data_IF_085936007365
#
_entry.id   IF_085936007365
#
_cell.length_a   1.000
_cell.length_b   1.000
_cell.length_c   1.000
_cell.angle_alpha   90.00
_cell.angle_beta   90.00
_cell.angle_gamma   90.00
#
_symmetry.space_group_name_H-M   'P 1'
#
loop_
_entity.id
_entity.type
_entity.pdbx_description
1 polymer ?
#
# COMPACT_ATOMS: atom_id res chain seq x y z
N UNK A 1 -8.83 61.28 53.37
CA UNK A 1 -7.95 61.08 51.61
C UNK A 1 -6.77 60.35 52.04
N UNK A 2 -6.30 59.91 52.84
CA UNK A 2 -5.06 58.54 52.52
C UNK A 2 -5.17 57.36 52.13
N UNK A 3 -6.15 56.64 52.29
CA UNK A 3 -7.11 55.56 52.24
C UNK A 3 -7.12 55.08 50.47
N UNK A 4 -7.40 55.92 49.52
CA UNK A 4 -7.39 56.28 48.17
C UNK A 4 -6.33 55.90 47.58
N UNK A 5 -5.36 57.04 47.82
CA UNK A 5 -4.12 56.77 47.45
C UNK A 5 -3.19 55.31 47.24
N UNK A 6 -3.25 54.24 48.77
CA UNK A 6 -3.13 53.72 49.25
C UNK A 6 -3.24 52.60 47.46
N UNK A 7 -4.45 52.13 47.81
CA UNK A 7 -5.49 51.14 46.97
C UNK A 7 -5.10 51.92 45.33
N UNK A 8 -4.91 52.61 45.03
CA UNK A 8 -4.82 53.03 43.36
C UNK A 8 -3.56 52.64 43.40
N UNK A 9 -2.37 52.63 44.28
CA UNK A 9 -0.90 52.59 44.11
C UNK A 9 -0.93 51.15 44.08
N UNK A 10 -1.65 50.40 45.35
CA UNK A 10 -1.63 48.68 44.76
C UNK A 10 -2.12 47.86 43.75
N UNK A 11 -2.99 48.43 42.98
CA UNK A 11 -4.16 48.17 41.99
C UNK A 11 -2.97 48.12 40.33
N UNK A 12 -2.39 49.65 40.61
CA UNK A 12 -1.06 50.05 39.34
C UNK A 12 0.23 48.73 39.13
N UNK A 13 0.61 48.65 40.85
CA UNK A 13 1.47 47.47 40.97
C UNK A 13 1.33 46.50 40.25
N UNK A 14 0.02 45.72 40.99
CA UNK A 14 -0.84 44.13 40.84
C UNK A 14 -1.03 44.40 38.83
N UNK A 15 -1.21 45.76 38.33
CA UNK A 15 -1.55 45.66 36.68
C UNK A 15 -0.15 45.47 35.87
N UNK A 16 0.99 46.43 36.67
CA UNK A 16 2.22 46.22 35.94
C UNK A 16 2.64 44.45 35.58
N UNK A 17 2.37 43.86 37.22
CA UNK A 17 2.76 42.52 37.32
C UNK A 17 2.29 41.56 36.01
N UNK A 18 0.58 42.02 36.40
CA UNK A 18 0.11 40.63 35.30
C UNK A 18 0.53 41.45 33.80
N UNK A 19 0.71 42.18 33.63
CA UNK A 19 1.31 42.75 32.41
C UNK A 19 2.65 42.22 32.05
N UNK A 20 3.41 41.71 32.48
CA UNK A 20 4.95 41.09 32.29
C UNK A 20 4.67 39.87 32.40
N UNK A 21 3.44 39.16 32.98
CA UNK A 21 3.24 37.93 33.29
C UNK A 21 2.63 37.91 31.85
N UNK A 22 1.84 38.22 31.45
CA UNK A 22 1.33 38.37 30.37
C UNK A 22 2.46 37.95 29.33
N UNK A 23 2.73 39.01 28.92
CA UNK A 23 4.30 39.66 28.05
C UNK A 23 5.21 37.68 27.99
N UNK A 24 5.65 37.83 29.59
CA UNK A 24 6.78 36.19 29.79
C UNK A 24 5.72 34.99 29.18
N UNK A 25 4.62 34.79 29.03
CA UNK A 25 3.42 33.99 29.15
C UNK A 25 3.24 33.54 27.15
N UNK A 26 3.12 34.83 26.71
CA UNK A 26 3.37 35.12 25.15
C UNK A 26 4.40 34.79 24.60
N UNK A 27 5.63 35.39 25.09
CA UNK A 27 6.76 34.71 24.85
C UNK A 27 6.86 33.15 25.11
N UNK A 28 6.90 32.38 25.68
CA UNK A 28 6.85 31.07 25.98
C UNK A 28 5.52 30.03 24.94
N UNK A 29 5.07 30.95 25.29
CA UNK A 29 3.71 30.08 23.93
C UNK A 29 4.06 30.32 22.64
N UNK A 30 4.90 31.44 21.97
CA UNK A 30 5.64 31.39 20.90
C UNK A 30 6.83 30.89 20.55
N UNK A 31 7.47 30.49 21.81
CA UNK A 31 8.82 29.34 21.71
C UNK A 31 8.11 27.88 21.69
N UNK A 32 7.31 27.82 22.13
CA UNK A 32 6.33 26.48 22.54
C UNK A 32 5.86 25.58 21.06
N UNK A 33 5.25 27.42 20.56
CA UNK A 33 4.57 26.45 19.40
C UNK A 33 5.33 26.73 18.26
N UNK A 34 6.47 27.37 18.22
CA UNK A 34 7.95 27.22 17.05
C UNK A 34 8.67 25.97 17.64
N UNK A 35 8.74 25.12 18.61
CA UNK A 35 9.42 24.01 18.81
C UNK A 35 8.31 22.63 18.44
N UNK A 36 6.99 22.81 18.71
CA UNK A 36 6.04 22.14 18.44
C UNK A 36 5.85 21.83 16.89
N UNK A 37 5.94 23.13 15.89
CA UNK A 37 5.98 23.22 14.20
C UNK A 37 7.20 22.37 13.87
N UNK A 38 8.39 22.73 14.44
CA UNK A 38 9.62 22.33 13.50
C UNK A 38 9.82 20.37 14.19
N UNK A 39 9.33 20.16 15.29
CA UNK A 39 8.92 18.45 16.09
C UNK A 39 8.02 17.77 14.80
N UNK A 40 6.81 18.51 14.48
CA UNK A 40 5.98 18.33 13.52
C UNK A 40 6.55 18.06 12.00
N UNK A 41 6.98 18.97 11.89
CA UNK A 41 8.09 18.80 10.52
C UNK A 41 8.74 17.52 10.13
N UNK A 42 9.83 17.36 11.43
CA UNK A 42 10.72 16.63 11.62
C UNK A 42 10.32 15.14 11.46
N UNK A 43 9.28 15.03 12.48
CA UNK A 43 8.26 13.85 12.52
C UNK A 43 7.42 13.30 11.35
N UNK A 44 6.96 14.28 10.68
CA UNK A 44 6.56 14.02 9.34
C UNK A 44 7.41 13.63 8.05
N UNK A 45 8.47 14.21 7.78
CA UNK A 45 9.73 13.72 6.79
C UNK A 45 9.84 12.56 7.49
N UNK A 46 10.41 12.10 8.72
CA UNK A 46 10.67 11.01 9.17
C UNK A 46 10.05 9.54 8.51
N UNK A 47 8.61 10.26 9.10
CA UNK A 47 7.44 8.97 8.34
C UNK A 47 7.15 9.18 7.54
N UNK A 48 7.63 9.83 6.06
CA UNK A 48 7.56 9.91 4.56
C UNK A 48 9.19 9.14 4.11
N UNK A 49 9.81 8.97 4.86
CA UNK A 49 11.36 8.55 4.58
C UNK A 49 11.12 6.87 4.83
N UNK A 50 10.75 6.59 6.22
CA UNK A 50 9.82 5.55 6.53
C UNK A 50 8.78 4.94 5.38
N UNK A 51 8.38 5.60 4.80
CA UNK A 51 7.04 4.77 4.09
C UNK A 51 8.00 4.46 2.31
N UNK A 52 9.00 5.45 2.51
CA UNK A 52 9.26 5.30 1.09
C UNK A 52 10.25 3.99 1.67
N UNK A 53 10.98 3.71 2.44
CA UNK A 53 11.62 2.21 2.36
C UNK A 53 10.83 0.95 2.73
N UNK A 54 9.40 1.14 2.98
CA UNK A 54 8.32 0.20 2.87
C UNK A 54 7.52 0.18 1.82
N UNK A 55 7.88 0.69 0.22
CA UNK A 55 7.38 0.55 -0.62
C UNK A 55 7.84 -0.66 -1.57
N UNK A 56 8.80 -1.42 -0.86
CA UNK A 56 9.55 -2.45 -1.76
C UNK A 56 9.29 -3.59 -0.76
N UNK A 57 9.32 -4.93 -1.44
CA UNK A 57 8.83 -5.91 -0.43
C UNK A 57 10.74 -6.20 -0.36
N UNK A 58 11.07 -6.13 0.76
CA UNK A 58 12.46 -7.29 0.99
C UNK A 58 12.93 -8.19 0.47
N UNK A 59 11.79 -9.47 0.34
CA UNK A 59 12.39 -10.59 0.14
C UNK A 59 12.09 -10.68 -1.64
N UNK A 60 11.49 -10.05 -2.05
CA UNK A 60 11.24 -10.51 -3.85
C UNK A 60 11.40 -9.26 -4.67
N UNK A 61 11.62 -7.69 -3.81
CA UNK A 61 12.00 -6.55 -4.65
C UNK A 61 10.23 -6.06 -5.70
N UNK A 62 9.49 -7.19 -5.31
CA UNK A 62 8.26 -6.58 -6.10
C UNK A 62 7.45 -5.33 -4.74
N UNK A 63 6.16 -4.25 -5.15
CA UNK A 63 6.04 -3.09 -4.87
C UNK A 63 5.17 -3.40 -3.33
N UNK A 64 5.62 -3.06 -2.24
CA UNK A 64 4.70 -3.62 -0.92
C UNK A 64 3.27 -3.34 -1.21
N UNK A 65 2.53 -4.28 -0.23
CA UNK A 65 1.00 -3.74 0.17
C UNK A 65 0.75 -2.19 -0.03
N UNK A 66 1.79 -1.68 0.96
CA UNK A 66 1.37 0.19 1.06
C UNK A 66 1.35 0.71 -0.70
N UNK A 67 2.46 0.27 -1.09
CA UNK A 67 2.67 0.95 -2.87
C UNK A 67 1.42 0.46 -3.05
N UNK A 68 0.76 -0.55 -3.20
CA UNK A 68 -0.11 -1.14 -4.23
C UNK A 68 -1.45 -0.46 -3.61
N UNK A 69 -2.06 -0.10 -2.68
CA UNK A 69 -2.80 0.35 -2.32
C UNK A 69 -3.25 1.76 -2.12
N UNK A 70 -2.08 2.38 -2.61
CA UNK A 70 -1.46 4.02 -3.23
C UNK A 70 -1.95 3.90 -4.53
N UNK A 71 -1.51 2.96 -5.48
CA UNK A 71 -1.80 2.53 -6.60
C UNK A 71 -3.21 2.32 -7.05
N UNK A 72 -3.26 1.72 -6.65
CA UNK A 72 -5.19 1.60 -6.66
C UNK A 72 -6.21 2.50 -6.23
N UNK A 73 -5.67 2.94 -5.59
CA UNK A 73 -6.68 4.40 -5.07
C UNK A 73 -6.07 5.56 -6.26
N UNK A 74 -5.37 5.87 -6.71
CA UNK A 74 -4.75 6.84 -7.92
C UNK A 74 -5.56 6.09 -9.15
N UNK A 75 -5.54 4.94 -9.64
CA UNK A 75 -5.73 4.86 -10.59
C UNK A 75 -7.58 4.62 -10.54
N UNK A 76 -8.80 4.50 -9.38
CA UNK A 76 -9.89 4.74 -8.84
C UNK A 76 -10.21 5.85 -9.22
N UNK A 77 -9.53 6.85 -8.70
CA UNK A 77 -8.98 8.51 -9.10
C UNK A 77 -9.10 9.11 -10.49
N UNK A 78 -8.57 8.22 -11.35
CA UNK A 78 -8.27 8.43 -12.70
C UNK A 78 -8.97 7.59 -13.62
N UNK A 79 -9.93 6.36 -12.79
CA UNK A 79 -10.67 6.07 -13.75
C UNK A 79 -11.78 6.49 -13.74
N UNK A 80 -12.25 7.85 -12.16
CA UNK A 80 -13.34 8.25 -11.96
C UNK A 80 -13.38 9.45 -13.48
N UNK A 81 -11.97 9.94 -13.26
CA UNK A 81 -12.19 11.51 -14.05
C UNK A 81 -11.71 10.97 -15.44
N UNK A 82 -11.49 10.46 -16.15
CA UNK A 82 -11.26 10.33 -17.16
C UNK A 82 -11.77 8.70 -17.93
N UNK A 83 -12.57 8.22 -17.60
CA UNK A 83 -13.41 6.98 -17.52
C UNK A 83 -11.84 5.94 -18.77
N UNK A 84 -11.04 5.81 -17.50
CA UNK A 84 -10.33 4.77 -18.28
C UNK A 84 -10.27 3.83 -17.79
N UNK A 85 -10.90 2.25 -18.13
CA UNK A 85 -11.09 1.46 -17.23
C UNK A 85 -9.22 0.62 -16.89
N UNK A 86 -9.47 0.17 -15.48
CA UNK A 86 -7.89 -0.77 -15.36
C UNK A 86 -8.59 -2.07 -14.31
N UNK A 87 -7.46 -3.44 -14.15
CA UNK A 87 -7.81 -4.25 -13.97
C UNK A 87 -6.91 -4.47 -12.78
N UNK A 88 -7.51 -5.11 -11.71
CA UNK A 88 -7.04 -5.55 -10.90
C UNK A 88 -6.60 -7.26 -10.56
N UNK A 89 -5.49 -8.12 -11.07
CA UNK A 89 -5.35 -9.20 -10.86
C UNK A 89 -4.79 -9.92 -9.17
N UNK A 90 -5.14 -10.46 -8.75
CA UNK A 90 -4.70 -11.50 -7.53
C UNK A 90 -4.59 -12.71 -8.07
N UNK A 91 -3.18 -13.35 -7.41
CA UNK A 91 -2.43 -14.39 -7.71
C UNK A 91 -2.25 -14.54 -6.34
N UNK A 92 -2.07 -16.26 -6.29
CA UNK A 92 -1.56 -16.78 -5.13
C UNK A 92 -0.96 -18.57 -5.95
N UNK A 93 -0.35 -18.58 -4.76
CA UNK A 93 0.77 -19.94 -5.25
C UNK A 93 0.10 -21.39 -4.63
N UNK A 94 0.15 -22.13 -5.61
CA UNK A 94 -0.96 -23.49 -5.30
C UNK A 94 0.07 -24.12 -4.32
N UNK A 95 -0.60 -24.67 -3.33
CA UNK A 95 0.12 -25.48 -2.36
C UNK A 95 1.14 -25.05 -1.77
N UNK A 96 1.55 -23.62 -1.99
CA UNK A 96 3.08 -23.22 -1.17
C UNK A 96 3.27 -23.63 -0.27
N UNK A 97 2.53 -24.07 1.19
CA UNK A 97 2.89 -24.56 2.30
C UNK A 97 3.56 -26.31 2.12
N UNK A 98 3.09 -26.76 0.96
CA UNK A 98 3.94 -28.22 0.83
C UNK A 98 5.19 -27.82 0.08
N UNK A 99 5.90 -26.83 -0.69
CA UNK A 99 6.76 -26.67 -1.35
C UNK A 99 7.54 -26.22 -0.32
N UNK A 100 7.49 -25.51 0.97
CA UNK A 100 7.73 -25.79 1.86
C UNK A 100 8.43 -26.74 2.82
N UNK A 101 7.47 -27.32 3.15
CA UNK A 101 7.34 -28.36 4.09
C UNK A 101 8.77 -29.46 3.25
N UNK A 102 8.31 -29.88 1.72
CA UNK A 102 9.35 -30.84 1.19
C UNK A 102 10.70 -30.39 0.82
N UNK A 103 10.25 -29.02 0.17
CA UNK A 103 12.38 -28.47 -0.14
C UNK A 103 12.49 -27.16 1.23
N UNK A 104 12.26 -26.82 1.82
CA UNK A 104 12.39 -26.09 2.75
C UNK A 104 11.87 -24.40 2.59
N UNK A 105 12.34 -23.78 3.59
CA UNK A 105 11.88 -22.02 3.36
C UNK A 105 12.76 -21.06 2.58
N UNK A 106 13.85 -22.13 1.97
CA UNK A 106 15.01 -21.30 1.30
C UNK A 106 14.45 -21.25 -0.19
N UNK A 107 14.17 -22.84 -0.69
CA UNK A 107 13.38 -22.83 -1.68
C UNK A 107 12.08 -22.38 -2.09
N UNK A 108 11.23 -22.53 -0.83
CA UNK A 108 9.90 -21.19 -0.98
C UNK A 108 10.22 -19.93 -1.45
N UNK A 109 10.93 -19.10 -0.72
CA UNK A 109 11.84 -17.84 -0.89
C UNK A 109 12.10 -17.60 -2.35
N UNK A 110 13.52 -18.50 -2.69
CA UNK A 110 13.36 -18.58 -4.26
C UNK A 110 12.02 -18.61 -4.83
N UNK A 111 11.39 -19.19 -4.66
CA UNK A 111 9.94 -19.13 -5.86
C UNK A 111 9.33 -18.21 -5.56
N UNK A 112 9.46 -17.06 -4.83
CA UNK A 112 8.93 -16.33 -4.87
C UNK A 112 9.83 -15.11 -5.32
N UNK A 113 10.69 -15.33 -5.26
CA UNK A 113 11.81 -14.46 -6.28
C UNK A 113 11.61 -14.59 -7.50
N UNK A 114 11.69 -15.18 -8.29
CA UNK A 114 11.90 -15.99 -9.52
C UNK A 114 10.36 -15.73 -9.96
N UNK A 115 9.05 -16.14 -9.05
CA UNK A 115 7.79 -15.49 -9.88
C UNK A 115 7.84 -14.07 -10.23
N UNK A 116 8.32 -13.09 -8.75
CA UNK A 116 8.08 -11.94 -9.44
C UNK A 116 9.15 -10.96 -10.35
N UNK A 117 10.15 -11.87 -10.80
CA UNK A 117 11.03 -12.04 -11.81
C UNK A 117 10.55 -12.11 -13.10
N UNK A 118 9.48 -13.23 -13.18
CA UNK A 118 9.06 -13.49 -14.26
C UNK A 118 8.06 -12.62 -14.61
N UNK A 119 6.75 -12.31 -13.75
CA UNK A 119 5.61 -11.35 -13.85
C UNK A 119 6.02 -10.23 -14.29
N UNK A 120 7.59 -9.56 -13.83
CA UNK A 120 8.07 -7.78 -14.45
C UNK A 120 8.55 -8.30 -15.64
N UNK A 121 8.61 -9.21 -15.79
CA UNK A 121 9.39 -9.39 -17.20
C UNK A 121 7.95 -9.36 -18.64
N UNK A 122 7.45 -9.53 -18.02
CA UNK A 122 6.18 -10.11 -18.91
C UNK A 122 4.81 -9.01 -18.57
N UNK A 123 5.04 -7.88 -17.66
CA UNK A 123 3.85 -7.25 -17.83
C UNK A 123 4.49 -5.65 -18.23
N UNK A 124 4.06 -4.52 -18.62
CA UNK A 124 4.57 -3.56 -19.07
C UNK A 124 5.02 -2.93 -17.84
N UNK A 125 5.91 -1.54 -18.28
CA UNK A 125 6.55 -0.82 -17.04
C UNK A 125 5.36 0.25 -16.30
N UNK A 126 4.36 0.30 -17.08
CA UNK A 126 3.26 1.21 -16.27
C UNK A 126 2.62 0.22 -15.10
N UNK A 127 2.63 -1.24 -15.38
CA UNK A 127 1.70 -2.15 -14.21
C UNK A 127 2.66 -2.41 -13.29
N UNK A 128 1.66 -2.85 -12.36
CA UNK A 128 2.29 -3.18 -10.94
C UNK A 128 2.32 -4.44 -10.11
N UNK A 129 3.18 -5.23 -10.13
CA UNK A 129 3.33 -6.15 -9.40
C UNK A 129 3.74 -5.93 -7.93
N UNK A 130 3.22 -6.50 -6.83
CA UNK A 130 2.72 -6.20 -5.51
C UNK A 130 2.76 -7.57 -4.73
N UNK A 131 3.62 -7.64 -3.75
CA UNK A 131 3.12 -8.31 -2.70
C UNK A 131 2.33 -8.31 -1.49
N UNK A 132 0.86 -9.08 -1.57
CA UNK A 132 -0.01 -9.10 -0.77
C UNK A 132 0.47 -9.07 0.88
N UNK A 133 1.02 -10.35 0.58
CA UNK A 133 1.44 -10.92 2.00
C UNK A 133 1.84 -12.87 1.70
N UNK A 134 2.61 -13.17 2.18
CA UNK A 134 3.02 -14.76 2.41
C UNK A 134 3.23 -14.90 0.59
N UNK A 135 2.55 -16.24 0.09
CA UNK A 135 2.67 -16.51 -1.22
C UNK A 135 1.37 -16.10 -2.20
N UNK A 136 1.03 -14.76 -1.42
CA UNK A 136 -0.51 -13.65 -2.16
C UNK A 136 0.35 -12.45 -3.08
N UNK A 137 0.11 -12.39 -4.33
CA UNK A 137 0.09 -11.50 -5.36
C UNK A 137 -0.33 -10.46 -5.72
N UNK A 138 -0.75 -9.05 -6.63
CA UNK A 138 -1.35 -8.18 -6.89
C UNK A 138 -0.23 -7.97 -7.91
N UNK A 139 -1.46 -7.62 -9.37
CA UNK A 139 -0.92 -6.96 -10.73
C UNK A 139 -1.86 -5.76 -10.79
N UNK A 140 -1.37 -5.08 -11.09
CA UNK A 140 -2.75 -3.53 -11.37
C UNK A 140 -2.23 -3.40 -12.50
N UNK A 141 -3.43 -3.41 -13.62
CA UNK A 141 -2.91 -3.07 -14.83
C UNK A 141 -4.18 -1.65 -15.16
N UNK A 142 -3.24 -0.32 -15.24
CA UNK A 142 -3.66 0.35 -15.94
C UNK A 142 -4.21 0.21 -17.27
N UNK A 143 -4.72 1.33 -17.68
CA UNK A 143 -5.88 1.63 -18.92
C UNK A 143 -6.12 0.07 -19.44
N UNK A 144 -6.46 -0.86 -18.65
CA UNK A 144 -7.03 -2.07 -19.00
C UNK A 144 -7.57 -2.85 -18.78
N UNK A 145 -8.85 -2.68 -19.84
CA UNK A 145 -10.40 -3.87 -19.11
C UNK A 145 -10.17 -5.16 -19.01
N UNK A 146 -11.67 -5.62 -18.64
CA UNK A 146 -11.78 -7.40 -18.18
C UNK A 146 -11.16 -8.23 -19.21
N UNK A 147 -11.49 -7.91 -20.75
CA UNK A 147 -10.76 -8.89 -21.74
C UNK A 147 -9.39 -9.04 -22.02
N UNK A 148 -9.06 -7.70 -21.69
CA UNK A 148 -7.12 -7.27 -22.14
C UNK A 148 -6.81 -7.79 -20.48
N UNK A 149 -7.03 -7.59 -19.59
CA UNK A 149 -6.51 -8.42 -18.03
C UNK A 149 -6.88 -9.85 -18.04
N UNK A 150 -8.18 -10.63 -18.70
CA UNK A 150 -7.76 -11.58 -18.68
C UNK A 150 -6.59 -12.37 -19.70
N UNK A 151 -6.41 -12.03 -21.12
CA UNK A 151 -5.61 -11.98 -21.65
C UNK A 151 -3.79 -12.52 -20.82
N UNK A 152 -4.01 -10.94 -20.13
CA UNK A 152 -2.80 -10.83 -19.32
C UNK A 152 -2.36 -12.27 -18.05
N UNK A 153 -3.80 -12.19 -17.87
CA UNK A 153 -3.58 -13.41 -16.66
C UNK A 153 -3.15 -14.75 -17.36
N UNK A 154 -3.91 -15.30 -18.54
CA UNK A 154 -3.92 -16.39 -18.98
C UNK A 154 -2.15 -16.65 -19.57
N UNK A 155 -1.80 -15.49 -20.37
CA UNK A 155 -0.40 -15.53 -20.66
C UNK A 155 0.48 -15.68 -19.08
N UNK A 156 0.52 -14.99 -17.94
CA UNK A 156 1.24 -14.82 -16.92
C UNK A 156 0.79 -16.55 -16.33
N UNK A 157 -0.30 -17.13 -16.63
CA UNK A 157 -0.39 -18.29 -15.82
C UNK A 157 0.10 -19.86 -16.66
N UNK A 158 -0.04 -19.31 -18.13
CA UNK A 158 0.90 -20.39 -18.76
C UNK A 158 2.48 -19.98 -19.11
N UNK A 159 2.82 -19.11 -18.60
CA UNK A 159 4.24 -18.88 -18.22
C UNK A 159 5.34 -19.19 -17.04
N UNK A 160 4.27 -19.35 -16.09
CA UNK A 160 4.73 -19.61 -14.80
C UNK A 160 4.44 -21.14 -15.09
N UNK A 161 3.40 -22.11 -15.59
CA UNK A 161 3.69 -23.29 -15.75
C UNK A 161 5.36 -24.17 -16.62
N UNK A 162 5.06 -22.68 -18.19
CA UNK A 162 6.34 -23.48 -19.16
C UNK A 162 7.52 -23.26 -18.61
N UNK A 163 7.58 -22.03 -17.81
CA UNK A 163 9.17 -21.34 -17.34
C UNK A 163 10.04 -22.45 -16.21
N UNK A 164 9.58 -23.42 -15.69
CA UNK A 164 9.78 -23.56 -14.66
C UNK A 164 10.53 -23.11 -13.76
N UNK A 165 9.59 -21.83 -13.28
CA UNK A 165 10.29 -21.11 -12.47
C UNK A 165 11.14 -21.45 -11.11
N UNK A 166 10.88 -23.16 -10.56
CA UNK A 166 11.88 -24.11 -9.69
C UNK A 166 11.93 -25.09 -10.78
N UNK A 167 13.39 -25.08 -10.52
CA UNK A 167 14.29 -26.33 -11.05
C UNK A 167 14.10 -27.61 -10.76
N UNK A 168 13.30 -28.02 -9.80
CA UNK A 168 13.16 -28.94 -8.94
C UNK A 168 12.00 -30.02 -8.60
N UNK A 169 10.66 -28.44 -9.01
CA UNK A 169 9.41 -29.02 -8.65
C UNK A 169 8.69 -28.09 -9.41
N UNK A 170 7.33 -28.62 -10.11
CA UNK A 170 6.78 -27.64 -11.02
C UNK A 170 5.63 -26.98 -9.90
N UNK A 171 5.45 -25.76 -10.30
CA UNK A 171 4.23 -24.91 -9.35
C UNK A 171 3.25 -24.45 -10.50
N UNK A 172 2.13 -24.23 -9.62
CA UNK A 172 1.12 -23.25 -10.39
C UNK A 172 0.36 -22.22 -9.42
N UNK A 173 -0.23 -21.39 -9.88
CA UNK A 173 -1.56 -20.54 -9.79
C UNK A 173 -2.23 -20.18 -9.70
N UNK A 174 -2.82 -19.73 -8.91
CA UNK A 174 -4.66 -19.87 -9.13
C UNK A 174 -4.34 -18.03 -9.35
N UNK A 175 -5.58 -17.93 -10.04
CA UNK A 175 -5.56 -16.05 -10.13
C UNK A 175 -6.99 -15.36 -10.19
N UNK A 176 -7.63 -14.15 -9.62
CA UNK A 176 -8.45 -13.58 -9.60
C UNK A 176 -8.85 -12.29 -10.16
N UNK A 177 -9.27 -12.07 -11.23
CA UNK A 177 -9.51 -11.37 -12.02
C UNK A 177 -10.76 -10.47 -11.52
N UNK A 178 -10.77 -8.69 -11.72
CA UNK A 178 -11.77 -8.15 -11.82
C UNK A 178 -11.03 -6.61 -12.23
N UNK A 179 -12.57 -5.74 -13.10
CA UNK A 179 -12.01 -4.73 -13.75
C UNK A 179 -12.69 -3.66 -12.83
N UNK A 180 -12.57 -2.51 -12.53
CA UNK A 180 -12.85 -1.47 -11.45
C UNK A 180 -14.15 -0.86 -12.32
N UNK A 181 -15.25 -0.72 -11.30
CA UNK A 181 -15.97 -0.55 -11.43
C UNK A 181 -16.57 0.61 -11.58
N UNK A 182 -17.27 1.62 -12.13
CA UNK A 182 -17.63 3.34 -12.16
C UNK A 182 -18.41 3.03 -10.45
N UNK A 183 -17.76 4.14 -10.38
CA UNK A 183 -18.73 5.17 -8.33
C UNK A 183 -18.46 3.67 -7.74
N UNK A 184 -17.47 2.50 -7.91
CA UNK A 184 -16.99 1.52 -6.54
C UNK A 184 -15.97 2.08 -6.13
N UNK A 185 -16.04 2.01 -4.77
CA UNK A 185 -14.84 1.80 -3.77
C UNK A 185 -13.65 1.22 -3.56
N UNK A 186 -12.79 1.34 -3.64
CA UNK A 186 -11.31 0.31 -3.40
C UNK A 186 -11.60 -1.00 -2.84
N UNK A 187 -12.11 -1.04 -1.52
CA UNK A 187 -12.60 -2.45 -0.90
C UNK A 187 -14.03 -2.84 -1.62
N UNK A 188 -14.71 -2.63 -2.27
CA UNK A 188 -15.67 -3.07 -3.13
C UNK A 188 -15.10 -3.89 -4.49
N UNK A 189 -13.77 -3.65 -5.12
CA UNK A 189 -13.17 -4.34 -6.03
C UNK A 189 -12.19 -5.32 -5.60
N UNK A 190 -11.80 -4.72 -4.34
CA UNK A 190 -10.66 -5.83 -3.59
C UNK A 190 -11.42 -7.23 -3.22
N UNK A 191 -12.19 -7.00 -2.52
CA UNK A 191 -13.51 -7.93 -2.57
C UNK A 191 -13.91 -9.06 -3.56
N UNK A 192 -14.22 -8.33 -4.55
CA UNK A 192 -14.35 -8.96 -6.73
C UNK A 192 -13.21 -9.72 -6.42
N UNK A 193 -11.90 -8.83 -6.39
CA UNK A 193 -10.86 -9.99 -7.13
C UNK A 193 -10.39 -11.07 -5.64
N UNK A 194 -10.64 -10.71 -4.60
CA UNK A 194 -10.55 -12.02 -3.64
C UNK A 194 -11.51 -12.84 -3.94
N UNK A 195 -12.84 -12.86 -3.96
CA UNK A 195 -13.92 -13.80 -4.51
C UNK A 195 -13.47 -14.39 -5.58
N UNK A 196 -12.79 -13.93 -6.61
CA UNK A 196 -12.92 -14.37 -7.75
C UNK A 196 -11.55 -15.52 -7.87
N UNK A 197 -10.63 -14.61 -6.85
CA UNK A 197 -9.11 -15.98 -6.61
C UNK A 197 -9.75 -16.93 -5.38
N UNK A 198 -10.48 -16.92 -4.61
CA UNK A 198 -11.22 -18.13 -4.09
C UNK A 198 -11.67 -18.94 -4.42
N UNK A 199 -12.85 -18.38 -5.59
CA UNK A 199 -13.17 -19.21 -6.54
C UNK A 199 -12.12 -20.20 -7.59
N UNK A 200 -11.10 -19.64 -8.18
CA UNK A 200 -10.37 -20.13 -8.76
C UNK A 200 -9.59 -21.54 -7.90
N UNK A 201 -9.56 -20.98 -6.71
CA UNK A 201 -8.66 -22.20 -5.49
C UNK A 201 -9.80 -23.28 -5.34
N UNK A 202 -11.15 -23.29 -5.65
CA UNK A 202 -12.14 -23.94 -5.04
C UNK A 202 -12.72 -25.05 -5.95
N UNK A 203 -12.28 -24.65 -7.60
CA UNK A 203 -12.51 -25.25 -8.71
C UNK A 203 -11.39 -25.83 -8.94
N UNK A 204 -10.56 -26.12 -8.55
CA UNK A 204 -9.13 -26.89 -8.94
C UNK A 204 -7.83 -26.43 -9.28
N UNK A 205 -7.58 -24.95 -9.03
CA UNK A 205 -6.63 -24.38 -8.92
C UNK A 205 -6.02 -24.30 -10.61
N UNK A 206 -4.82 -23.73 -10.64
CA UNK A 206 -4.45 -23.32 -11.65
C UNK A 206 -5.08 -22.71 -12.76
N UNK A 207 -5.97 -21.72 -12.40
CA UNK A 207 -6.87 -21.03 -13.54
C UNK A 207 -7.15 -20.00 -12.68
N UNK A 208 -7.94 -19.00 -13.95
CA UNK A 208 -8.65 -17.58 -13.53
C UNK A 208 -10.12 -17.57 -13.68
N UNK A 209 -10.42 -16.98 -12.11
CA UNK A 209 -11.51 -16.58 -12.04
C UNK A 209 -12.05 -15.10 -11.87
N UNK A 210 -13.08 -14.55 -12.51
CA UNK A 210 -13.64 -13.13 -12.72
C UNK A 210 -14.97 -12.57 -11.90
#
# INVERSE_FOLDING_TARGET
MIGAHRNIHAQKLLLEQLERRNHTLEQQIAERTAELVRLNEALQQKAEENRQLAETDALTGAASRYRLERAIRQECERAKRFHQPFSVIAMDVDDFKQINDNHGHHAGDQTLINIVALVRSHIREIDLIARWGGDEFMVVLPNTGRVDGRLVADKLRELLVQSRVCQHFDITMSFGLAEYQPDEVMSQLMVRVDRALYQAKLTGKNQICE
#
